data_IF_449471720014
#
_entry.id   IF_449471720014
#
_cell.length_a   1.000
_cell.length_b   1.000
_cell.length_c   1.000
_cell.angle_alpha   90.00
_cell.angle_beta   90.00
_cell.angle_gamma   90.00
#
_symmetry.space_group_name_H-M   'P 1'
#
loop_
_entity.id
_entity.type
_entity.pdbx_description
1 polymer ?
#
# COMPACT_ATOMS: atom_id res chain seq x y z
N UNK A 1 -6.62 -16.09 -5.62
CA UNK A 1 -7.15 -14.79 -6.44
C UNK A 1 -6.31 -14.06 -6.34
N UNK A 2 -5.70 -12.86 -6.27
CA UNK A 2 -4.68 -11.78 -5.66
C UNK A 2 -5.79 -10.74 -5.03
N UNK A 3 -5.42 -10.64 -3.80
CA UNK A 3 -5.72 -8.99 -3.07
C UNK A 3 -5.81 -7.49 -4.11
N UNK A 4 -6.80 -6.82 -4.55
CA UNK A 4 -6.96 -5.74 -4.85
C UNK A 4 -5.61 -4.97 -4.47
N UNK A 5 -4.96 -5.01 -3.33
CA UNK A 5 -4.19 -4.15 -2.46
C UNK A 5 -2.49 -4.87 -2.88
N UNK A 6 -2.59 -5.89 -3.23
CA UNK A 6 -1.27 -6.82 -3.69
C UNK A 6 -1.23 -6.29 -5.00
N UNK A 7 -2.12 -6.14 -5.88
CA UNK A 7 -2.33 -6.03 -7.02
C UNK A 7 -1.48 -4.50 -7.12
N UNK A 8 -2.33 -3.69 -6.31
CA UNK A 8 -2.17 -2.36 -6.22
C UNK A 8 -0.69 -2.29 -6.35
N UNK A 9 0.25 -3.43 -4.96
CA UNK A 9 1.51 -2.81 -4.67
C UNK A 9 2.32 -3.24 -5.71
N UNK A 10 1.78 -4.42 -6.76
CA UNK A 10 2.75 -4.79 -7.93
C UNK A 10 3.07 -4.19 -8.70
N UNK A 11 1.28 -2.71 -9.02
CA UNK A 11 1.83 -1.68 -10.27
C UNK A 11 2.17 -0.75 -9.73
N UNK A 12 2.82 -0.55 -8.59
CA UNK A 12 3.26 0.48 -8.14
C UNK A 12 4.64 0.29 -8.33
N UNK A 13 4.97 -0.28 -8.55
CA UNK A 13 6.40 -1.12 -8.67
C UNK A 13 6.56 -1.02 -10.40
N UNK A 14 5.72 -1.29 -10.81
CA UNK A 14 5.66 -1.69 -12.27
C UNK A 14 5.58 -0.10 -13.21
N UNK A 15 4.79 0.79 -12.87
CA UNK A 15 4.35 2.42 -13.31
C UNK A 15 5.53 2.76 -14.15
N UNK A 16 6.85 2.88 -13.73
CA UNK A 16 7.74 3.53 -14.74
C UNK A 16 7.96 3.05 -15.98
N UNK A 17 7.57 1.44 -16.28
CA UNK A 17 8.14 0.25 -17.34
C UNK A 17 6.60 0.89 -17.82
N UNK A 18 5.79 0.97 -17.50
CA UNK A 18 4.47 1.10 -18.54
C UNK A 18 3.64 2.46 -18.39
N UNK A 19 3.90 3.40 -17.63
CA UNK A 19 3.12 4.76 -17.65
C UNK A 19 2.17 5.03 -17.40
N UNK A 20 1.48 5.74 -18.50
CA UNK A 20 -0.07 5.90 -17.94
C UNK A 20 -1.17 4.92 -18.24
N UNK A 21 -0.87 3.88 -18.75
CA UNK A 21 -1.82 2.50 -19.26
C UNK A 21 -1.44 2.31 -17.79
N UNK A 22 -0.80 2.07 -17.12
CA UNK A 22 -0.64 1.47 -15.56
C UNK A 22 -1.28 2.30 -14.73
N UNK A 23 -1.24 3.63 -14.50
CA UNK A 23 -1.91 5.00 -14.10
C UNK A 23 -3.35 4.78 -13.95
N UNK A 24 -4.04 4.64 -15.54
CA UNK A 24 -5.34 4.56 -15.89
C UNK A 24 -5.56 3.20 -14.85
N UNK A 25 -5.06 1.66 -15.19
CA UNK A 25 -5.75 0.58 -14.55
C UNK A 25 -5.56 0.96 -13.23
N UNK A 26 -4.19 1.20 -12.19
CA UNK A 26 -4.27 1.63 -10.73
C UNK A 26 -5.45 2.32 -10.45
N UNK A 27 -6.05 3.39 -11.19
CA UNK A 27 -7.18 4.59 -10.77
C UNK A 27 -8.15 3.54 -10.39
N UNK A 28 -8.48 2.74 -11.93
CA UNK A 28 -9.84 1.96 -11.42
C UNK A 28 -10.00 1.24 -10.33
N UNK A 29 -8.65 0.45 -9.77
CA UNK A 29 -8.95 -0.54 -8.52
C UNK A 29 -8.69 0.44 -7.37
N UNK A 30 -8.33 1.83 -7.58
CA UNK A 30 -8.23 2.76 -5.97
C UNK A 30 -10.12 3.16 -6.32
N UNK A 31 -10.33 3.41 -6.74
CA UNK A 31 -11.71 3.63 -6.98
C UNK A 31 -12.70 2.81 -6.90
N UNK A 32 -12.34 1.36 -6.06
CA UNK A 32 -13.51 -0.14 -6.02
C UNK A 32 -12.57 -0.31 -4.68
N UNK A 33 -11.57 0.08 -4.15
CA UNK A 33 -11.09 -0.05 -2.63
C UNK A 33 -11.82 -0.29 -1.57
N UNK A 34 -12.14 -0.98 -1.03
CA UNK A 34 -12.75 -0.97 0.26
C UNK A 34 -11.90 -1.26 1.52
N UNK A 35 -12.49 -0.67 2.33
CA UNK A 35 -11.80 -1.12 3.92
C UNK A 35 -11.20 -2.73 3.86
N UNK A 36 -12.82 -3.12 3.79
CA UNK A 36 -12.42 -4.46 3.40
C UNK A 36 -11.51 -5.23 2.57
N UNK A 37 -10.92 -4.49 1.57
CA UNK A 37 -9.68 -5.07 0.66
C UNK A 37 -8.27 -4.75 1.62
N UNK A 38 -8.29 -3.99 2.67
CA UNK A 38 -7.43 -3.10 3.71
C UNK A 38 -7.01 -4.58 4.36
N UNK A 39 -8.19 -4.73 4.71
CA UNK A 39 -8.10 -6.04 6.33
C UNK A 39 -7.80 -7.19 5.71
N UNK A 40 -8.29 -7.31 4.69
CA UNK A 40 -8.08 -8.92 4.13
C UNK A 40 -6.86 -8.90 3.41
N UNK A 41 -6.18 -8.09 3.46
CA UNK A 41 -4.28 -7.64 2.83
C UNK A 41 -3.79 -7.78 4.01
N UNK A 42 -4.18 -7.16 5.26
CA UNK A 42 -3.52 -7.05 6.34
C UNK A 42 -3.38 -8.68 7.06
N UNK A 43 -4.42 -9.25 7.16
CA UNK A 43 -4.74 -10.57 7.87
C UNK A 43 -3.99 -11.72 6.98
N UNK A 44 -3.90 -11.61 5.72
CA UNK A 44 -2.56 -12.47 5.16
C UNK A 44 -1.67 -12.12 5.40
N UNK A 45 -1.21 -11.02 5.71
CA UNK A 45 0.28 -10.66 5.61
C UNK A 45 0.73 -10.54 7.85
N UNK A 46 -0.47 -11.36 8.33
CA UNK A 46 -0.27 -11.79 10.10
C UNK A 46 -0.16 -9.69 10.57
N UNK A 47 -0.68 -9.14 10.37
CA UNK A 47 -0.75 -8.13 10.82
C UNK A 47 -2.57 -7.64 11.40
N UNK A 48 -2.55 -7.66 12.54
CA UNK A 48 -3.87 -7.52 13.18
C UNK A 48 -3.64 -6.05 13.34
N UNK A 49 -5.19 -5.08 12.81
CA UNK A 49 -4.90 -4.08 12.30
C UNK A 49 -5.82 -3.50 13.29
N UNK A 50 -6.06 -2.78 14.58
CA UNK A 50 -7.45 -2.38 15.13
C UNK A 50 -7.98 -1.40 14.41
N UNK A 51 -9.56 -0.98 14.79
CA UNK A 51 -10.47 -0.32 13.66
C UNK A 51 -9.63 1.04 13.36
N UNK A 52 -8.80 1.58 14.50
CA UNK A 52 -8.48 3.19 13.85
C UNK A 52 -7.26 2.94 12.89
N UNK A 53 -6.59 1.84 13.24
CA UNK A 53 -5.46 1.68 12.45
C UNK A 53 -5.87 1.50 11.10
N UNK A 54 -6.98 0.38 10.40
CA UNK A 54 -7.88 0.18 9.67
C UNK A 54 -8.41 1.45 8.96
N UNK A 55 -8.54 2.35 9.55
CA UNK A 55 -9.38 3.30 9.26
C UNK A 55 -8.16 4.41 8.57
N UNK A 56 -7.22 4.21 9.55
CA UNK A 56 -6.12 5.37 8.62
C UNK A 56 -5.90 5.07 7.70
N UNK A 57 -5.24 3.55 7.89
CA UNK A 57 -4.64 2.87 6.36
C UNK A 57 -5.19 3.02 5.45
N UNK A 58 -6.96 2.64 5.25
CA UNK A 58 -7.66 2.74 4.43
C UNK A 58 -7.74 4.53 3.69
N UNK A 59 -8.16 5.12 4.42
CA UNK A 59 -8.19 6.63 4.18
C UNK A 59 -6.45 6.87 3.68
N UNK A 60 -6.06 7.00 4.17
CA UNK A 60 -4.37 7.09 3.70
C UNK A 60 -4.17 6.60 2.29
N UNK A 61 -3.98 5.55 1.94
CA UNK A 61 -4.45 4.89 0.37
C UNK A 61 -5.01 5.20 -0.60
N UNK A 62 -6.37 5.72 -0.35
CA UNK A 62 -7.50 6.17 -0.96
C UNK A 62 -7.04 7.59 -1.28
N UNK A 63 -6.83 8.69 -0.43
CA UNK A 63 -6.21 9.59 -0.72
C UNK A 63 -4.95 10.26 -1.16
N UNK A 64 -3.90 9.34 -1.29
CA UNK A 64 -2.81 9.45 -1.28
C UNK A 64 -2.13 8.83 -2.71
N UNK A 65 -2.79 7.77 -3.20
CA UNK A 65 -1.83 6.07 -3.63
C UNK A 65 -1.50 7.14 -5.07
N UNK A 66 -2.19 8.07 -5.48
CA UNK A 66 -1.56 8.63 -6.74
C UNK A 66 -0.08 9.45 -6.91
N UNK A 67 -0.22 10.30 -5.72
CA UNK A 67 1.12 10.90 -5.13
C UNK A 67 2.44 9.88 -4.63
N UNK A 68 2.08 8.84 -4.53
CA UNK A 68 3.44 7.68 -3.80
C UNK A 68 3.49 7.03 -5.27
N UNK A 69 2.49 6.82 -5.73
CA UNK A 69 2.95 6.21 -7.14
C UNK A 69 4.07 7.03 -8.12
N UNK A 70 3.64 8.10 -8.23
CA UNK A 70 4.23 9.32 -8.71
C UNK A 70 5.62 9.76 -8.12
N UNK A 71 5.52 9.49 -6.52
CA UNK A 71 6.79 9.51 -5.76
C UNK A 71 7.11 8.43 -4.71
N UNK A 72 7.44 7.51 -4.88
CA UNK A 72 7.36 6.98 -3.93
C UNK A 72 7.90 6.64 -2.51
N UNK A 73 8.49 7.87 -2.55
CA UNK A 73 10.04 9.02 -1.68
C UNK A 73 9.00 9.63 -0.84
N UNK A 74 7.63 9.75 -1.12
CA UNK A 74 6.61 10.83 -0.14
C UNK A 74 6.48 9.81 0.82
N UNK A 75 6.27 8.19 0.82
CA UNK A 75 6.27 7.20 2.13
C UNK A 75 7.19 7.43 3.08
N UNK A 76 6.95 7.98 3.83
CA UNK A 76 7.93 8.00 4.71
C UNK A 76 7.21 7.37 6.07
N UNK A 77 7.65 6.05 6.75
CA UNK A 77 6.96 5.50 7.55
C UNK A 77 7.33 6.39 8.48
N UNK A 78 8.34 7.01 9.20
CA UNK A 78 8.71 7.66 10.68
C UNK A 78 7.25 8.50 10.26
N UNK A 79 6.89 9.28 9.62
CA UNK A 79 5.29 10.08 10.32
C UNK A 79 4.25 9.39 10.47
N UNK A 80 4.19 7.83 10.47
CA UNK A 80 3.04 6.87 10.77
C UNK A 80 3.67 5.87 11.88
N UNK A 81 4.40 6.58 12.90
CA UNK A 81 4.99 5.58 13.89
C UNK A 81 3.85 6.01 15.04
N UNK A 82 3.06 6.84 14.97
CA UNK A 82 2.23 7.09 16.17
C UNK A 82 0.77 6.78 15.65
N UNK A 83 0.31 6.39 14.23
CA UNK A 83 -1.20 5.79 13.91
C UNK A 83 -0.69 4.67 14.28
N UNK A 84 0.47 3.57 14.70
CA UNK A 84 -0.06 2.36 14.73
C UNK A 84 0.75 1.59 15.99
N UNK A 85 0.19 0.36 16.54
CA UNK A 85 0.84 -0.42 17.68
C UNK A 85 2.52 -0.27 17.38
N UNK A 86 3.61 -0.24 18.43
CA UNK A 86 5.08 -0.52 17.63
C UNK A 86 4.61 -1.77 17.44
N UNK A 87 4.50 -2.84 17.51
CA UNK A 87 4.40 -4.24 16.92
C UNK A 87 3.67 -3.94 15.22
N UNK A 88 2.43 -3.50 14.93
CA UNK A 88 1.99 -2.98 13.71
C UNK A 88 2.49 -2.28 12.82
N UNK A 89 3.07 -1.56 13.66
CA UNK A 89 4.28 -1.02 13.07
C UNK A 89 5.64 -1.39 11.95
N UNK A 90 6.37 -2.18 13.12
CA UNK A 90 6.98 -2.72 12.41
C UNK A 90 6.87 -3.93 11.71
N UNK A 91 5.76 -4.86 11.76
CA UNK A 91 5.28 -6.01 10.46
C UNK A 91 5.27 -5.05 9.82
N UNK A 92 4.35 -3.66 9.07
CA UNK A 92 3.59 -3.03 8.34
C UNK A 92 5.63 -2.45 7.22
N UNK A 93 6.32 -1.52 7.95
CA UNK A 93 7.52 -1.60 7.70
C UNK A 93 8.67 -2.80 7.49
N UNK A 94 8.52 -3.61 7.95
CA UNK A 94 9.21 -5.04 6.97
C UNK A 94 8.29 -5.73 5.85
N UNK A 95 7.29 -5.38 5.76
CA UNK A 95 6.33 -5.92 4.77
C UNK A 95 6.58 -5.03 3.51
N UNK A 96 6.79 -3.66 3.80
CA UNK A 96 6.96 -2.26 2.62
C UNK A 96 8.53 -3.38 2.14
N UNK A 97 9.51 -3.30 3.25
CA UNK A 97 10.74 -3.34 2.76
C UNK A 97 10.86 -4.68 1.93
N UNK A 98 9.71 -5.66 2.64
CA UNK A 98 10.01 -6.89 1.38
C UNK A 98 9.82 -6.88 -0.05
N UNK A 99 8.28 -5.96 -0.04
CA UNK A 99 7.82 -5.71 -1.00
C UNK A 99 9.10 -4.81 -2.50
N UNK A 100 9.72 -4.14 -1.88
CA UNK A 100 10.59 -2.88 -2.07
C UNK A 100 11.96 -3.72 -2.68
N UNK A 101 12.38 -4.88 -1.94
CA UNK A 101 13.32 -5.47 -2.49
C UNK A 101 12.95 -6.29 -3.88
N UNK A 102 11.59 -7.00 -3.43
CA UNK A 102 11.69 -7.52 -4.27
C UNK A 102 11.14 -6.87 -6.01
N UNK A 103 10.39 -5.73 -5.72
CA UNK A 103 10.26 -5.10 -7.01
C UNK A 103 11.01 -3.57 -7.16
N UNK A 104 11.23 -3.56 -6.49
CA UNK A 104 12.21 -2.14 -6.22
C UNK A 104 13.34 -1.62 -7.41
N UNK A 105 13.73 -2.89 -8.32
CA UNK A 105 14.47 -2.75 -9.25
C UNK A 105 13.70 -2.21 -10.65
N UNK A 106 12.50 -2.29 -10.35
CA UNK A 106 11.58 -1.49 -11.64
C UNK A 106 10.99 0.33 -11.67
N UNK A 107 11.55 0.93 -10.71
CA UNK A 107 12.00 1.83 -10.07
C UNK A 107 12.94 2.85 -10.83
#
# INVERSE_FOLDING_TARGET
MLSPLLVLIFFIFSYNILGDVMFNLIARYMERLKKEDVLNFAVKNNVSLSEEELDFTYLFVKKNWDKILRNPNLLNFDRFKDRYSEENFIKIQKLYQMYYQKYGHYL
#
